data_IF_847223084247
#
_entry.id   IF_847223084247
#
_cell.length_a   1.000
_cell.length_b   1.000
_cell.length_c   1.000
_cell.angle_alpha   90.00
_cell.angle_beta   90.00
_cell.angle_gamma   90.00
#
_symmetry.space_group_name_H-M   'P 1'
#
loop_
_entity.id
_entity.type
_entity.pdbx_description
1 polymer ?
#
# COMPACT_ATOMS: atom_id res chain seq x y z
N UNK A 1 -20.00 -3.39 -8.64
CA UNK A 1 -18.56 -3.93 -9.05
C UNK A 1 -17.74 -2.82 -9.45
N UNK A 2 -16.60 -2.97 -8.80
CA UNK A 2 -15.16 -2.47 -8.75
C UNK A 2 -14.32 -2.60 -9.59
N UNK A 3 -14.29 -3.66 -9.93
CA UNK A 3 -12.84 -4.76 -10.68
C UNK A 3 -13.21 -6.26 -10.95
N UNK A 4 -12.38 -6.46 -11.86
CA UNK A 4 -12.46 -7.96 -12.30
C UNK A 4 -11.34 -8.58 -11.23
N UNK A 5 -11.48 -9.71 -10.79
CA UNK A 5 -10.08 -10.73 -9.98
C UNK A 5 -10.22 -11.65 -10.55
N UNK A 6 -8.89 -11.94 -10.97
CA UNK A 6 -9.04 -13.56 -11.59
C UNK A 6 -7.52 -13.87 -10.78
N UNK A 7 -7.67 -15.19 -10.73
CA UNK A 7 -7.27 -16.28 -9.48
C UNK A 7 -6.28 -17.05 -10.69
N UNK A 8 -4.93 -17.51 -10.63
CA UNK A 8 -4.37 -18.24 -11.92
C UNK A 8 -3.61 -19.09 -10.74
N UNK A 9 -3.00 -19.73 -11.15
CA UNK A 9 -2.01 -21.00 -10.93
C UNK A 9 -0.57 -21.27 -11.66
N UNK A 10 0.49 -21.32 -11.60
CA UNK A 10 1.16 -21.51 -12.47
C UNK A 10 2.77 -22.44 -12.08
N UNK A 11 3.58 -23.03 -12.74
CA UNK A 11 4.45 -23.73 -12.16
C UNK A 11 5.83 -22.59 -11.77
N UNK A 12 6.31 -21.60 -12.46
CA UNK A 12 7.27 -20.66 -12.08
C UNK A 12 6.55 -19.93 -10.88
N UNK A 13 5.40 -19.26 -10.56
CA UNK A 13 4.94 -18.08 -10.05
C UNK A 13 4.08 -18.92 -9.07
N UNK A 14 3.83 -20.01 -8.93
CA UNK A 14 2.72 -20.54 -7.70
C UNK A 14 1.26 -19.57 -8.39
N UNK A 15 0.67 -19.26 -7.35
CA UNK A 15 -0.88 -19.05 -7.44
C UNK A 15 -0.37 -17.65 -7.83
N UNK A 16 -0.98 -16.63 -8.90
CA UNK A 16 -0.94 -15.35 -8.74
C UNK A 16 -2.43 -14.85 -9.23
N UNK A 17 -2.42 -12.99 -8.32
CA UNK A 17 -4.03 -12.69 -8.70
C UNK A 17 -3.98 -11.66 -9.76
N UNK A 18 -4.86 -11.43 -10.80
CA UNK A 18 -4.52 -9.93 -11.56
C UNK A 18 -6.10 -9.30 -11.38
N UNK A 19 -6.02 -8.18 -11.36
CA UNK A 19 -7.11 -7.14 -11.28
C UNK A 19 -7.22 -6.61 -12.69
N UNK A 20 -8.26 -6.48 -13.35
CA UNK A 20 -8.34 -6.13 -14.74
C UNK A 20 -7.53 -6.44 -15.78
N UNK A 21 -7.01 -8.01 -15.95
CA UNK A 21 -5.82 -8.59 -16.44
C UNK A 21 -4.74 -7.77 -16.17
N UNK A 22 -4.02 -7.20 -15.29
CA UNK A 22 -2.66 -7.00 -14.70
C UNK A 22 -2.94 -7.70 -13.53
N UNK A 23 -1.43 -8.04 -13.68
CA UNK A 23 -0.96 -8.67 -12.70
C UNK A 23 -0.63 -7.77 -11.34
N UNK A 24 -0.93 -8.60 -9.97
CA UNK A 24 -0.56 -7.43 -8.80
C UNK A 24 0.09 -7.82 -7.92
N UNK A 25 0.13 -9.21 -7.95
CA UNK A 25 1.29 -10.25 -6.55
C UNK A 25 1.07 -11.82 -7.04
N UNK A 26 2.58 -12.20 -7.07
CA UNK A 26 2.64 -14.03 -7.16
C UNK A 26 2.89 -14.24 -5.66
N UNK A 27 2.47 -15.43 -5.62
CA UNK A 27 3.40 -16.24 -3.92
C UNK A 27 4.52 -16.17 -4.04
N UNK A 28 5.27 -16.54 -5.32
CA UNK A 28 6.08 -16.40 -5.14
C UNK A 28 7.43 -15.17 -5.32
N UNK A 29 7.07 -14.33 -5.16
CA UNK A 29 8.09 -12.86 -5.10
C UNK A 29 7.15 -11.75 -4.46
N UNK A 30 5.56 -11.72 -3.99
CA UNK A 30 5.38 -10.75 -3.50
C UNK A 30 6.01 -10.17 -1.97
N UNK A 31 6.89 -11.40 -1.55
CA UNK A 31 7.40 -10.97 -0.04
C UNK A 31 8.22 -10.04 -0.33
N UNK A 32 9.28 -9.87 -1.37
CA UNK A 32 10.56 -8.94 -1.77
C UNK A 32 9.56 -7.31 -2.02
N UNK A 33 8.68 -7.03 -2.12
CA UNK A 33 7.44 -5.92 -2.31
C UNK A 33 7.33 -5.56 -1.02
N UNK A 34 6.53 -6.06 -0.43
CA UNK A 34 6.02 -6.25 1.23
C UNK A 34 7.22 -5.69 1.97
N UNK A 35 8.14 -6.32 2.13
CA UNK A 35 9.57 -6.01 2.73
C UNK A 35 9.85 -5.05 2.53
N UNK A 36 9.95 -4.34 1.13
CA UNK A 36 10.54 -3.03 1.30
C UNK A 36 10.07 -1.87 1.83
N UNK A 37 8.72 -2.32 1.34
CA UNK A 37 7.14 -0.73 1.37
C UNK A 37 7.35 -0.69 3.30
N UNK A 38 7.74 -1.86 4.33
CA UNK A 38 7.46 -2.23 5.53
C UNK A 38 8.85 -1.83 5.83
N UNK A 39 9.75 -2.89 5.75
CA UNK A 39 11.16 -2.64 6.38
C UNK A 39 12.02 -1.18 6.33
N UNK A 40 11.86 -0.80 4.91
CA UNK A 40 12.72 0.50 4.85
C UNK A 40 12.14 1.67 6.11
N UNK A 41 11.45 2.26 5.82
CA UNK A 41 10.46 3.07 6.87
C UNK A 41 10.54 3.02 8.24
N UNK A 42 10.55 1.56 8.51
CA UNK A 42 10.58 0.80 9.84
C UNK A 42 11.65 1.14 10.41
N UNK A 43 12.90 0.91 9.27
CA UNK A 43 14.11 1.14 9.86
C UNK A 43 14.37 2.16 9.96
N UNK A 44 13.99 3.57 9.73
CA UNK A 44 14.09 4.87 9.63
C UNK A 44 13.40 5.17 10.91
N UNK A 45 12.33 5.50 11.02
CA UNK A 45 11.08 5.34 12.12
C UNK A 45 10.88 4.52 13.24
N UNK A 46 12.04 3.83 14.26
CA UNK A 46 11.77 2.74 14.96
C UNK A 46 10.48 2.86 15.90
N UNK A 47 10.13 3.81 16.11
CA UNK A 47 8.82 4.22 17.05
C UNK A 47 7.63 3.98 16.87
N UNK A 48 7.37 3.91 15.80
CA UNK A 48 5.83 3.73 14.64
C UNK A 48 5.38 2.53 15.69
N UNK A 49 3.72 3.05 15.80
CA UNK A 49 2.90 2.39 16.36
C UNK A 49 1.69 2.53 15.61
N UNK A 50 0.99 3.45 15.12
CA UNK A 50 -0.15 3.37 14.59
C UNK A 50 -0.04 3.60 13.00
N UNK A 51 -0.22 3.06 12.07
CA UNK A 51 -0.30 2.57 10.34
C UNK A 51 -1.39 2.68 10.21
N UNK A 52 -1.41 3.30 8.81
CA UNK A 52 -2.69 3.50 7.88
C UNK A 52 -1.65 2.70 6.71
N UNK A 53 -2.68 1.71 6.00
CA UNK A 53 -2.18 0.99 4.93
C UNK A 53 -3.94 1.33 4.02
N UNK A 54 -3.52 1.91 3.31
CA UNK A 54 -4.34 2.20 1.97
C UNK A 54 -4.60 1.23 0.75
N UNK A 55 -5.73 0.57 0.39
CA UNK A 55 -5.31 -0.77 -0.29
C UNK A 55 -4.51 -1.62 0.98
N UNK A 56 -4.01 -3.13 0.25
CA UNK A 56 -3.27 -3.87 1.13
C UNK A 56 -4.31 -5.02 1.55
N UNK A 57 -5.41 -4.90 0.62
CA UNK A 57 -6.82 -6.17 0.86
C UNK A 57 -5.98 -7.53 0.98
N UNK A 58 -4.64 -7.96 0.34
CA UNK A 58 -4.30 -8.94 -0.25
C UNK A 58 -3.20 -9.62 2.03
N UNK A 59 -3.31 -8.77 2.58
CA UNK A 59 -2.53 -8.81 3.70
C UNK A 59 -1.06 -8.55 3.72
N UNK A 60 -0.28 -8.91 2.75
CA UNK A 60 0.93 -8.72 2.63
C UNK A 60 1.88 -7.65 3.45
N UNK A 61 1.37 -6.70 3.13
CA UNK A 61 1.97 -5.45 4.06
C UNK A 61 1.73 -5.53 5.62
N UNK A 62 0.51 -6.08 5.67
CA UNK A 62 -0.15 -6.21 7.38
C UNK A 62 1.05 -7.30 8.02
N UNK A 63 0.90 -8.36 7.60
CA UNK A 63 2.17 -9.18 7.46
C UNK A 63 3.48 -8.83 8.10
N UNK A 64 3.78 -7.94 7.21
CA UNK A 64 5.46 -7.66 7.55
C UNK A 64 5.56 -6.57 8.29
N UNK A 65 4.58 -5.59 8.74
CA UNK A 65 4.11 -4.68 10.16
C UNK A 65 3.53 -5.51 11.39
N UNK A 66 3.47 -6.66 11.31
CA UNK A 66 3.18 -7.50 12.67
C UNK A 66 4.01 -8.00 12.93
N UNK A 67 5.32 -8.25 12.67
CA UNK A 67 6.26 -8.57 12.91
C UNK A 67 7.58 -7.63 13.86
N UNK A 68 6.95 -6.13 13.87
CA UNK A 68 6.78 -5.35 15.36
C UNK A 68 6.32 -5.34 16.31
N UNK A 69 6.85 -5.80 17.49
CA UNK A 69 6.26 -5.50 18.79
C UNK A 69 5.78 -4.01 19.22
N UNK A 70 6.37 -3.02 18.70
CA UNK A 70 5.79 -1.67 19.01
C UNK A 70 4.47 -1.21 18.20
N UNK A 71 4.43 -2.15 16.89
CA UNK A 71 3.11 -1.45 16.20
C UNK A 71 2.13 -2.24 17.61
N UNK A 72 1.17 -1.04 17.33
CA UNK A 72 -0.27 -1.09 18.36
C UNK A 72 -1.49 -1.24 17.70
N UNK A 73 -1.87 -0.38 16.00
CA UNK A 73 -2.63 -0.09 15.68
C UNK A 73 -2.46 -0.04 14.02
N UNK A 74 -2.86 -1.01 13.46
CA UNK A 74 -3.05 -1.04 11.55
C UNK A 74 -4.41 -0.84 11.18
N UNK A 75 -4.78 0.52 10.66
CA UNK A 75 -6.13 0.93 9.71
C UNK A 75 -5.37 -0.13 8.29
N UNK A 76 -6.54 -0.60 7.71
CA UNK A 76 -6.38 -1.01 6.41
C UNK A 76 -7.71 -0.16 5.52
N UNK A 77 -7.90 0.48 4.71
CA UNK A 77 -8.58 0.99 3.91
C UNK A 77 -8.70 0.76 2.34
N UNK A 78 -9.14 -0.47 2.90
CA UNK A 78 -9.60 -1.09 1.17
C UNK A 78 -11.36 -1.48 0.59
N UNK A 79 -11.38 -0.89 -1.01
CA UNK A 79 -12.73 0.00 -1.58
C UNK A 79 -13.24 -1.48 -1.19
N UNK A 80 -12.18 -2.56 -1.92
CA UNK A 80 -13.06 -3.73 -2.51
C UNK A 80 -13.21 -5.03 -1.01
N UNK A 81 -14.39 -4.95 -0.86
CA UNK A 81 -14.65 -6.15 0.01
C UNK A 81 -13.98 -8.06 -0.42
N UNK A 82 -14.30 -7.45 -1.89
CA UNK A 82 -14.29 -9.09 -2.34
C UNK A 82 -13.04 -9.66 -2.67
N UNK A 83 -12.32 -8.44 -2.43
CA UNK A 83 -10.81 -8.70 -2.86
C UNK A 83 -10.32 -9.48 -1.65
N UNK A 84 -10.18 -8.40 -0.77
CA UNK A 84 -9.95 -9.26 0.70
C UNK A 84 -10.39 -10.44 0.81
N UNK A 85 -11.41 -11.17 0.15
CA UNK A 85 -12.26 -12.28 0.44
C UNK A 85 -11.82 -13.53 -0.05
N UNK A 86 -11.22 -12.96 -1.22
CA UNK A 86 -10.35 -13.63 -2.50
C UNK A 86 -9.20 -13.75 -2.14
N UNK A 87 -8.32 -12.98 -1.23
CA UNK A 87 -7.50 -13.07 -0.54
C UNK A 87 -6.93 -13.95 0.33
N UNK A 88 -8.12 -14.02 1.15
CA UNK A 88 -8.00 -15.13 2.71
C UNK A 88 -8.52 -16.48 2.00
N UNK A 89 -9.33 -16.63 1.00
CA UNK A 89 -9.47 -17.61 0.31
C UNK A 89 -8.52 -18.39 -0.16
N UNK A 90 -7.84 -17.71 -1.24
CA UNK A 90 -6.97 -17.93 -2.40
C UNK A 90 -5.45 -18.17 -1.70
N UNK A 91 -4.80 -17.09 -0.89
CA UNK A 91 -3.58 -17.16 -0.61
C UNK A 91 -3.63 -16.72 1.38
N UNK A 92 -3.63 -18.18 1.50
CA UNK A 92 -4.14 -17.64 3.23
C UNK A 92 -2.53 -17.53 4.05
N UNK A 93 -1.44 -17.55 3.19
CA UNK A 93 -0.50 -17.67 3.90
C UNK A 93 -0.08 -15.89 4.18
N UNK A 94 -0.33 -15.29 2.79
CA UNK A 94 -0.28 -13.72 2.62
C UNK A 94 -1.13 -12.90 3.44
N UNK A 95 -2.38 -13.43 3.60
CA UNK A 95 -3.21 -12.37 4.30
C UNK A 95 -3.64 -13.09 5.82
N UNK A 96 -2.90 -14.14 6.03
CA UNK A 96 -2.77 -14.39 7.48
C UNK A 96 -3.10 -13.60 8.39
N UNK A 97 -2.51 -11.55 8.38
CA UNK A 97 -2.23 -10.84 9.45
C UNK A 97 -3.30 -10.46 9.10
N UNK A 98 -4.12 -10.05 8.49
CA UNK A 98 -5.90 -9.44 8.44
C UNK A 98 -6.44 -9.87 9.36
N UNK A 99 -6.14 -11.09 10.09
CA UNK A 99 -7.34 -11.38 11.17
C UNK A 99 -5.77 -11.41 12.46
N UNK A 100 -5.33 -10.57 12.63
CA UNK A 100 -4.71 -10.12 14.12
C UNK A 100 -5.39 -8.76 14.35
N UNK A 101 -5.48 -8.53 15.95
CA UNK A 101 -6.14 -8.21 16.89
C UNK A 101 -6.07 -6.47 16.60
N UNK A 102 -5.03 -6.11 16.23
CA UNK A 102 -4.48 -5.08 15.63
C UNK A 102 -4.81 -4.17 14.51
N UNK A 103 -5.25 -5.28 13.45
CA UNK A 103 -5.47 -4.87 12.26
C UNK A 103 -6.99 -4.58 12.11
N UNK A 104 -8.00 -3.27 11.35
CA UNK A 104 -8.67 -2.84 11.31
C UNK A 104 -8.77 -2.73 9.82
N UNK A 105 -10.19 -3.36 9.33
CA UNK A 105 -10.26 -3.56 7.85
C UNK A 105 -11.33 -2.47 7.48
N UNK A 106 -11.50 -1.30 7.30
CA UNK A 106 -12.05 -0.33 6.84
C UNK A 106 -12.59 -0.33 5.27
N UNK A 107 -14.01 -1.13 4.68
CA UNK A 107 -14.17 -1.09 3.71
C UNK A 107 -14.99 0.06 2.90
N UNK A 108 -14.17 1.21 2.68
CA UNK A 108 -14.31 2.55 2.93
C UNK A 108 -13.37 3.57 1.35
N UNK A 109 -14.06 4.51 1.24
CA UNK A 109 -13.07 5.41 0.22
C UNK A 109 -12.08 5.98 0.96
N UNK A 110 -11.02 5.85 0.27
CA UNK A 110 -9.55 6.29 1.50
C UNK A 110 -9.45 7.59 1.03
N UNK A 111 -9.93 8.65 0.69
CA UNK A 111 -10.11 10.34 0.48
C UNK A 111 -11.21 10.67 1.64
N UNK A 112 -12.05 9.92 1.78
CA UNK A 112 -12.93 10.00 2.55
C UNK A 112 -12.56 9.69 3.81
N UNK A 113 -12.04 8.87 4.38
CA UNK A 113 -11.73 8.06 5.45
C UNK A 113 -10.52 9.46 5.77
N UNK A 114 -9.41 10.00 4.83
CA UNK A 114 -8.26 10.60 5.20
C UNK A 114 -8.98 12.24 5.75
N UNK A 115 -10.46 12.75 5.01
CA UNK A 115 -10.74 13.41 5.60
C UNK A 115 -10.55 14.28 7.16
N UNK A 116 -11.13 13.21 7.94
CA UNK A 116 -11.35 13.38 9.39
C UNK A 116 -9.72 13.24 10.51
N UNK A 117 -9.27 12.42 9.64
CA UNK A 117 -7.73 12.30 10.42
C UNK A 117 -6.69 13.09 10.30
N UNK A 118 -6.34 13.47 11.33
CA UNK A 118 -5.20 14.40 11.65
C UNK A 118 -4.51 13.87 13.06
N UNK A 119 -2.98 14.12 12.45
CA UNK A 119 -1.78 13.79 13.20
C UNK A 119 -1.82 12.41 14.15
N UNK A 120 -2.92 11.09 13.56
CA UNK A 120 -2.59 9.86 14.15
C UNK A 120 -1.90 9.01 13.64
N UNK A 121 -0.99 8.99 12.21
CA UNK A 121 -0.51 7.99 12.22
C UNK A 121 1.40 8.58 11.83
N UNK A 122 1.77 7.38 12.46
CA UNK A 122 3.05 7.33 12.44
C UNK A 122 3.96 7.15 10.97
N UNK A 123 2.95 6.23 10.60
CA UNK A 123 2.92 5.43 8.70
C UNK A 123 1.54 5.56 8.07
N UNK A 124 2.25 6.20 7.43
CA UNK A 124 0.94 5.75 5.84
C UNK A 124 1.56 5.26 4.81
N UNK A 125 1.07 4.21 4.16
CA UNK A 125 1.69 3.55 3.41
C UNK A 125 0.53 3.05 2.18
N UNK A 126 0.82 3.56 0.96
CA UNK A 126 -0.27 3.92 -0.08
C UNK A 126 0.41 2.62 -1.15
N UNK A 127 -0.94 1.36 -0.87
CA UNK A 127 -0.40 0.61 -1.31
C UNK A 127 -1.35 0.00 -2.45
N UNK A 128 -2.30 1.20 -2.88
CA UNK A 128 -3.10 1.05 -4.14
C UNK A 128 -2.24 1.03 -5.56
N UNK A 129 -2.80 -0.04 -6.17
CA UNK A 129 -2.59 -0.32 -7.59
C UNK A 129 -2.06 1.19 -8.52
N UNK A 130 -2.24 1.30 -9.44
CA UNK A 130 -1.71 1.96 -10.38
C UNK A 130 -3.02 3.23 -10.73
N UNK A 131 -2.12 4.37 -10.92
CA UNK A 131 -2.95 5.74 -11.13
C UNK A 131 -4.20 5.76 -12.17
N UNK A 132 -4.60 4.85 -12.27
CA UNK A 132 -5.66 5.01 -13.20
C UNK A 132 -6.91 4.13 -12.84
N UNK A 133 -7.93 4.80 -13.61
CA UNK A 133 -9.35 4.57 -12.99
C UNK A 133 -9.66 4.67 -11.43
N UNK A 134 -10.08 3.88 -10.75
CA UNK A 134 -10.89 4.10 -9.47
C UNK A 134 -9.88 4.30 -8.17
N UNK A 135 -8.43 4.38 -9.19
CA UNK A 135 -7.42 4.48 -7.49
C UNK A 135 -6.89 6.31 -8.23
N UNK A 136 -7.07 6.72 -9.36
CA UNK A 136 -6.38 8.14 -9.76
C UNK A 136 -6.55 9.00 -8.95
N UNK A 137 -7.68 9.17 -8.05
CA UNK A 137 -7.87 10.13 -6.63
C UNK A 137 -6.61 10.01 -5.81
N UNK A 138 -6.04 8.98 -5.68
CA UNK A 138 -4.71 8.61 -4.62
C UNK A 138 -3.41 9.07 -4.98
N UNK A 139 -3.23 9.76 -6.29
CA UNK A 139 -2.22 10.28 -7.03
C UNK A 139 -2.17 11.69 -6.98
N UNK A 140 -3.04 12.27 -6.43
CA UNK A 140 -3.59 14.03 -6.57
C UNK A 140 -2.66 14.44 -5.79
N UNK A 141 -2.65 16.32 -5.53
CA UNK A 141 -2.15 16.62 -4.54
C UNK A 141 -2.64 16.94 -3.19
N UNK A 142 -4.36 16.71 -3.17
CA UNK A 142 -5.03 16.89 -2.91
C UNK A 142 -5.14 15.72 -1.62
N UNK A 143 -5.19 14.41 -1.93
CA UNK A 143 -4.67 13.43 -1.34
C UNK A 143 -3.36 13.47 -0.84
N UNK A 144 -2.20 13.96 -1.07
CA UNK A 144 -0.53 13.80 -0.81
C UNK A 144 -1.29 14.94 0.82
N UNK A 145 -2.08 15.72 0.62
CA UNK A 145 -1.96 17.06 1.19
C UNK A 145 -3.08 16.53 2.73
N UNK A 146 -3.70 15.45 2.17
CA UNK A 146 -4.56 14.66 3.09
C UNK A 146 -3.62 13.61 3.95
N UNK A 147 -3.09 13.00 3.41
CA UNK A 147 -1.79 12.21 4.20
C UNK A 147 -0.91 13.05 4.79
N UNK A 148 -0.41 13.96 4.31
CA UNK A 148 0.17 14.71 5.27
C UNK A 148 -0.45 15.60 6.63
N UNK A 149 -1.65 16.12 6.42
CA UNK A 149 -2.52 16.26 7.95
C UNK A 149 -2.86 15.07 9.04
N UNK A 150 -2.93 13.49 7.84
CA UNK A 150 -2.78 12.77 9.12
C UNK A 150 -1.97 12.37 9.61
N UNK A 151 -0.46 12.72 8.55
CA UNK A 151 0.38 12.20 9.88
C UNK A 151 1.09 12.43 10.93
N UNK A 152 1.60 12.41 12.03
CA UNK A 152 2.74 12.88 13.20
C UNK A 152 3.23 13.63 12.24
N UNK A 153 4.22 14.37 13.51
CA UNK A 153 4.99 15.69 12.94
C UNK A 153 6.28 15.15 12.42
N UNK A 154 6.87 13.78 13.21
CA UNK A 154 7.79 12.65 12.27
C UNK A 154 7.31 11.70 11.41
N UNK A 155 6.00 11.76 11.12
CA UNK A 155 5.68 10.89 10.38
C UNK A 155 5.77 10.40 9.19
N UNK A 156 6.23 9.48 8.38
CA UNK A 156 6.32 8.80 6.77
C UNK A 156 5.11 8.76 5.99
N UNK A 157 4.83 8.83 5.03
CA UNK A 157 4.44 8.59 4.06
C UNK A 157 5.13 7.49 2.89
N UNK A 158 4.81 6.57 2.75
CA UNK A 158 5.65 5.28 1.87
C UNK A 158 4.26 5.38 0.55
N UNK A 159 4.85 5.50 -0.52
CA UNK A 159 4.04 5.19 -1.76
C UNK A 159 4.95 4.67 -3.09
N UNK A 160 3.83 3.85 -3.79
CA UNK A 160 4.73 3.24 -5.08
C UNK A 160 4.67 3.85 -6.61
N UNK A 161 5.42 3.88 -7.34
CA UNK A 161 5.05 4.67 -8.33
C UNK A 161 5.76 3.85 -9.42
N UNK A 162 5.81 4.39 -10.68
CA UNK A 162 5.85 3.57 -11.80
C UNK A 162 7.36 3.54 -12.28
N UNK A 163 8.12 2.89 -12.71
CA UNK A 163 9.70 2.53 -12.87
C UNK A 163 10.18 3.69 -13.93
N UNK A 164 11.48 4.40 -13.35
CA UNK A 164 11.87 5.38 -14.01
C UNK A 164 12.88 4.92 -15.19
N UNK A 165 12.72 3.66 -15.62
CA UNK A 165 13.90 2.85 -16.78
C UNK A 165 12.67 2.70 -17.84
N UNK A 166 11.61 2.98 -17.65
CA UNK A 166 10.67 2.70 -19.17
C UNK A 166 10.17 4.28 -19.37
N UNK A 167 10.32 4.52 -21.05
CA UNK A 167 10.43 5.74 -21.23
C UNK A 167 8.55 6.13 -21.05
N UNK A 168 7.87 4.98 -21.04
CA UNK A 168 6.42 5.16 -21.11
C UNK A 168 5.71 5.85 -19.62
N UNK A 169 7.04 5.31 -18.63
CA UNK A 169 6.60 5.32 -17.20
C UNK A 169 7.35 7.04 -16.65
N UNK A 170 8.09 7.12 -17.28
CA UNK A 170 9.16 8.62 -16.89
C UNK A 170 8.41 9.83 -16.33
N UNK A 171 7.45 10.26 -17.52
CA UNK A 171 6.74 11.61 -17.21
C UNK A 171 5.88 11.44 -16.28
N UNK A 172 5.22 10.24 -15.78
CA UNK A 172 4.30 9.66 -14.85
C UNK A 172 5.67 9.94 -13.69
N UNK A 173 6.07 9.33 -13.51
CA UNK A 173 7.30 9.21 -12.18
C UNK A 173 7.22 10.50 -11.95
N UNK A 174 8.05 11.11 -12.78
CA UNK A 174 8.54 12.82 -12.94
C UNK A 174 7.31 13.28 -12.17
N UNK A 175 6.25 13.33 -12.46
CA UNK A 175 5.15 14.34 -12.29
C UNK A 175 4.59 13.71 -10.95
N UNK A 176 4.32 12.52 -10.31
CA UNK A 176 4.12 12.18 -9.05
C UNK A 176 4.76 12.75 -8.24
N UNK A 177 6.54 12.24 -8.25
CA UNK A 177 7.08 13.17 -7.57
C UNK A 177 7.28 14.36 -7.18
N UNK A 178 7.20 15.23 -8.18
CA UNK A 178 6.77 16.91 -8.09
C UNK A 178 5.45 17.12 -7.25
N UNK A 179 4.51 16.23 -7.04
CA UNK A 179 3.35 16.45 -6.45
C UNK A 179 4.18 16.07 -4.60
N UNK A 180 4.60 15.05 -4.55
CA UNK A 180 4.63 14.76 -3.25
C UNK A 180 5.78 15.63 -2.83
N UNK A 181 6.77 15.62 -3.28
CA UNK A 181 8.01 17.40 -2.78
C UNK A 181 7.51 18.30 -2.85
N UNK A 182 6.04 19.08 -3.26
CA UNK A 182 5.75 20.46 -2.82
C UNK A 182 4.78 19.88 -1.81
N UNK A 183 4.58 19.07 -1.40
CA UNK A 183 4.15 18.40 0.02
C UNK A 183 4.52 18.21 1.50
N UNK A 184 5.16 17.33 0.96
CA UNK A 184 6.29 16.85 1.90
C UNK A 184 7.97 17.43 1.75
N UNK A 185 8.45 17.95 3.45
CA UNK A 185 10.00 18.70 3.47
C UNK A 185 10.96 17.77 2.80
N UNK A 186 10.87 16.75 2.86
CA UNK A 186 11.57 15.68 2.70
C UNK A 186 11.20 14.67 2.10
N UNK A 187 11.76 14.24 0.84
CA UNK A 187 11.09 12.94 -0.03
C UNK A 187 12.63 12.27 -0.39
N UNK A 188 12.50 10.82 -0.58
CA UNK A 188 13.57 9.82 -1.25
C UNK A 188 13.01 8.97 -1.71
N UNK A 189 14.35 8.30 -2.65
CA UNK A 189 12.96 7.50 -3.76
C UNK A 189 14.36 6.16 -3.50
N UNK A 190 13.62 5.45 -3.12
CA UNK A 190 14.46 4.00 -3.26
C UNK A 190 13.73 2.80 -4.01
N UNK A 191 14.33 1.82 -4.56
CA UNK A 191 13.89 0.61 -5.67
C UNK A 191 14.30 -0.33 -4.85
N UNK A 192 13.03 -1.21 -4.87
CA UNK A 192 12.72 -2.42 -4.63
C UNK A 192 13.11 -3.32 -6.29
N UNK A 193 13.70 -4.55 -6.46
CA UNK A 193 13.86 -5.29 -7.75
C UNK A 193 12.91 -6.26 -7.43
N UNK A 194 11.64 -6.23 -8.44
CA UNK A 194 10.74 -7.53 -8.39
C UNK A 194 11.38 -8.05 -9.47
N UNK A 195 11.03 -9.19 -10.15
CA UNK A 195 11.63 -9.53 -10.84
C UNK A 195 10.81 -10.02 -12.11
#
# INVERSE_FOLDING_TARGET
DYQRIDVFESPEFGKFLTLNGSVIFSEQDCFIYNEMVVHVPMAVHPDVKNVLIIGGGDGGVSKELLQYDNIENIDIVEQDSMFVDVCKEYFPETSIGLDDERVHIYNYDALRFLRSKMNEYDLIINDATDPFGASEGLFTREFYGSCYKALKDDGILVYQHGSPFYDEDEDACRSMHKKVFHTFPISRVYQAHIP
#
